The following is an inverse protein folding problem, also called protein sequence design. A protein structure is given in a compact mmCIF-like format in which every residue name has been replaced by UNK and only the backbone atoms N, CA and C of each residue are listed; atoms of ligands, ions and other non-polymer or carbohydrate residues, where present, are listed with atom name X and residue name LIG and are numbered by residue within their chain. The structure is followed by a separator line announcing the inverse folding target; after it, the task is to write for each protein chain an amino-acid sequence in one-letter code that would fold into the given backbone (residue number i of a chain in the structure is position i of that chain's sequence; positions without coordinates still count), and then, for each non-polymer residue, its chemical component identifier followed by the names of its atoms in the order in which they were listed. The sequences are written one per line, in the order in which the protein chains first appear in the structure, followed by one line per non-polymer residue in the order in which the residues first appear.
data_IF_528540605271
#
_entry.id   IF_528540605271
#
_cell.length_a   1.000
_cell.length_b   1.000
_cell.length_c   1.000
_cell.angle_alpha   90.00
_cell.angle_beta   90.00
_cell.angle_gamma   90.00
#
_symmetry.space_group_name_H-M   'P 1'
#
loop_
_entity.id
_entity.type
_entity.pdbx_description
1 polymer ?
#
# COMPACT_ATOMS: atom_id res chain seq x y z
N UNK A 1 -83.71 27.48 10.05
CA UNK A 1 -83.67 28.59 11.48
C UNK A 1 -82.31 29.15 11.22
N UNK A 2 -82.43 30.47 11.17
CA UNK A 2 -81.54 31.86 11.13
C UNK A 2 -80.12 31.23 11.33
N UNK A 3 -78.86 31.90 11.44
CA UNK A 3 -78.54 33.19 10.92
C UNK A 3 -76.78 33.58 10.77
N UNK A 4 -76.13 33.73 9.49
CA UNK A 4 -75.61 34.96 9.70
C UNK A 4 -74.61 35.35 11.21
N UNK A 5 -73.78 36.09 10.84
CA UNK A 5 -72.23 36.79 10.29
C UNK A 5 -71.19 37.08 10.55
N UNK A 6 -69.99 36.85 10.43
CA UNK A 6 -69.23 38.33 9.99
C UNK A 6 -68.81 39.13 10.50
N UNK A 7 -67.23 38.85 10.12
CA UNK A 7 -65.96 40.11 10.60
C UNK A 7 -65.85 40.69 11.81
N UNK A 8 -64.34 40.91 11.87
CA UNK A 8 -63.30 41.80 11.68
C UNK A 8 -62.90 42.65 13.09
N UNK A 9 -61.29 42.61 13.34
CA UNK A 9 -60.79 44.00 14.14
C UNK A 9 -59.23 43.56 14.08
N UNK A 10 -58.39 44.89 14.15
CA UNK A 10 -57.29 44.73 13.97
C UNK A 10 -57.16 46.19 15.02
N UNK A 11 -56.01 46.20 16.12
CA UNK A 11 -55.22 47.22 16.11
C UNK A 11 -54.15 47.46 16.20
N UNK A 12 -53.39 48.32 15.92
CA UNK A 12 -52.57 49.45 15.99
C UNK A 12 -51.20 49.29 16.79
N UNK A 13 -50.10 49.30 16.40
CA UNK A 13 -48.61 49.93 16.35
C UNK A 13 -48.16 50.14 18.12
N UNK A 14 -46.85 50.29 18.53
CA UNK A 14 -46.22 51.33 18.80
C UNK A 14 -44.65 51.17 18.73
N UNK A 15 -43.92 52.14 18.27
CA UNK A 15 -42.29 51.67 18.09
C UNK A 15 -41.52 52.61 19.70
N UNK A 16 -40.19 51.96 19.22
CA UNK A 16 -39.40 52.99 20.22
C UNK A 16 -37.65 52.54 19.77
N UNK A 17 -36.89 53.42 19.79
CA UNK A 17 -35.30 53.16 18.94
C UNK A 17 -33.91 52.85 19.51
N UNK A 18 -33.49 51.86 19.10
CA UNK A 18 -32.61 51.92 20.13
C UNK A 18 -30.76 51.10 19.12
N UNK A 19 -29.99 52.27 18.98
CA UNK A 19 -28.66 51.47 18.85
C UNK A 19 -28.24 51.81 17.10
N UNK A 20 -27.91 52.66 16.67
CA UNK A 20 -26.79 53.09 16.03
C UNK A 20 -25.42 52.74 15.96
N UNK A 21 -25.06 52.04 16.81
CA UNK A 21 -23.85 52.01 17.43
C UNK A 21 -23.34 50.65 17.20
N UNK A 22 -24.30 49.86 16.57
CA UNK A 22 -24.01 48.12 16.68
C UNK A 22 -23.34 48.04 14.99
N UNK A 23 -23.75 49.05 14.25
CA UNK A 23 -24.06 48.71 12.64
C UNK A 23 -22.60 49.48 12.18
N UNK A 24 -21.87 50.36 13.00
CA UNK A 24 -20.19 51.32 12.76
C UNK A 24 -19.28 50.17 13.00
N UNK A 25 -19.40 48.96 13.85
CA UNK A 25 -18.68 48.17 14.27
C UNK A 25 -18.12 46.92 13.33
N UNK A 26 -19.37 46.63 12.72
CA UNK A 26 -19.38 45.66 11.62
C UNK A 26 -18.80 46.59 10.42
N UNK A 27 -18.42 47.64 10.18
CA UNK A 27 -18.05 48.10 9.01
C UNK A 27 -16.45 48.09 9.31
N UNK A 28 -16.14 48.40 10.51
CA UNK A 28 -14.98 48.71 10.52
C UNK A 28 -14.25 47.21 10.53
N UNK A 29 -14.71 46.10 11.06
CA UNK A 29 -14.21 44.72 10.97
C UNK A 29 -14.17 44.07 9.61
N UNK A 30 -15.16 44.22 8.59
CA UNK A 30 -15.14 44.35 7.37
C UNK A 30 -14.24 44.69 6.70
N UNK A 31 -13.49 46.25 6.52
CA UNK A 31 -12.76 46.80 6.15
C UNK A 31 -11.31 46.32 6.53
N UNK A 32 -10.83 45.91 7.52
CA UNK A 32 -10.33 45.09 8.20
C UNK A 32 -9.71 43.93 7.74
N UNK A 33 -10.71 42.76 7.16
CA UNK A 33 -10.57 41.52 6.70
C UNK A 33 -9.90 42.21 5.25
N UNK A 34 -10.79 42.62 4.36
CA UNK A 34 -10.78 43.18 3.38
C UNK A 34 -9.24 43.96 3.07
N UNK A 35 -8.77 44.44 3.72
CA UNK A 35 -7.22 45.10 3.62
C UNK A 35 -5.97 43.73 4.24
N UNK A 36 -6.63 43.12 5.32
CA UNK A 36 -5.97 41.66 5.89
C UNK A 36 -5.56 40.53 3.94
N UNK A 37 -7.07 40.61 3.37
CA UNK A 37 -7.19 39.84 2.04
C UNK A 37 -6.55 40.08 0.98
N UNK A 38 -6.22 41.88 0.83
CA UNK A 38 -5.57 42.26 0.02
C UNK A 38 -4.14 42.35 0.03
N UNK A 39 -3.64 42.08 1.39
CA UNK A 39 -2.50 41.42 1.80
C UNK A 39 -1.39 40.22 1.73
N UNK A 40 -1.94 39.28 2.10
CA UNK A 40 -2.07 38.16 1.68
C UNK A 40 -2.01 38.00 0.37
N UNK A 41 -2.67 38.30 -0.80
CA UNK A 41 -2.75 38.05 -1.84
C UNK A 41 -1.83 38.78 -2.93
N UNK A 42 -1.25 39.69 -2.31
CA UNK A 42 -0.27 40.35 -2.91
C UNK A 42 1.51 39.83 -2.51
N UNK A 43 1.29 39.46 -1.12
CA UNK A 43 2.30 38.67 -0.95
C UNK A 43 2.53 36.97 -1.30
N UNK A 44 1.36 36.17 -1.76
CA UNK A 44 1.25 35.64 -2.70
C UNK A 44 1.63 35.47 -4.18
N UNK A 45 1.05 36.69 -4.37
CA UNK A 45 1.49 37.09 -6.37
C UNK A 45 2.95 37.75 -6.38
N UNK A 46 3.96 38.29 -4.74
CA UNK A 46 5.24 38.21 -4.80
C UNK A 46 5.91 37.67 -5.11
N UNK A 47 5.70 35.79 -3.54
CA UNK A 47 6.13 34.96 -3.97
C UNK A 47 6.24 34.29 -4.98
N UNK A 48 5.42 34.08 -5.79
CA UNK A 48 4.89 33.48 -7.25
C UNK A 48 6.01 34.66 -8.86
N UNK A 49 6.57 35.82 -8.55
CA UNK A 49 7.38 36.44 -9.02
C UNK A 49 8.75 36.51 -8.69
N UNK A 50 9.55 35.20 -8.56
CA UNK A 50 11.60 35.64 -8.14
C UNK A 50 12.13 34.68 -9.09
N UNK A 51 12.44 35.76 -10.33
CA UNK A 51 13.68 35.09 -11.50
C UNK A 51 14.37 34.97 -11.12
N UNK A 52 15.18 33.90 -11.67
CA UNK A 52 16.13 32.62 -11.76
C UNK A 52 17.78 33.44 -11.41
N UNK A 53 18.23 32.65 -10.86
CA UNK A 53 19.74 31.92 -11.21
C UNK A 53 19.95 30.91 -10.95
N UNK A 54 20.97 30.52 -11.78
CA UNK A 54 21.23 28.94 -12.28
C UNK A 54 22.32 27.92 -11.42
N UNK A 55 21.81 26.84 -10.89
CA UNK A 55 22.79 25.75 -10.45
C UNK A 55 21.74 24.55 -9.67
N UNK A 56 22.80 23.47 -10.67
CA UNK A 56 21.91 22.10 -10.88
C UNK A 56 21.41 21.53 -9.29
N UNK A 57 19.88 21.25 -9.05
CA UNK A 57 19.37 20.25 -7.70
C UNK A 57 19.80 18.45 -8.33
N UNK A 58 21.02 18.53 -6.84
CA UNK A 58 20.94 16.96 -6.84
C UNK A 58 19.98 16.62 -5.92
N UNK A 59 19.73 15.35 -6.51
CA UNK A 59 18.45 14.06 -5.85
C UNK A 59 18.41 14.34 -4.29
N UNK A 60 19.08 14.72 -3.67
CA UNK A 60 18.89 14.61 -2.02
C UNK A 60 17.99 15.34 -1.56
N UNK A 61 17.15 16.54 -2.00
CA UNK A 61 16.34 17.52 -1.49
C UNK A 61 15.21 16.40 -1.42
N UNK A 62 15.04 15.05 -2.02
CA UNK A 62 13.45 14.45 -2.51
C UNK A 62 13.58 13.73 -1.24
N UNK A 63 14.94 12.88 -1.03
CA UNK A 63 15.49 11.88 0.24
C UNK A 63 15.29 12.83 1.56
N UNK A 64 15.74 14.07 1.76
CA UNK A 64 15.67 14.32 2.96
C UNK A 64 14.07 14.57 3.59
N UNK A 65 13.19 15.24 2.66
CA UNK A 65 11.67 15.31 3.40
C UNK A 65 10.87 13.66 3.62
N UNK A 66 11.53 12.26 2.36
CA UNK A 66 10.76 11.38 3.04
C UNK A 66 11.73 11.33 4.66
N UNK A 67 12.59 11.66 4.86
CA UNK A 67 13.09 11.25 6.20
C UNK A 67 12.57 11.94 7.85
N UNK A 68 11.98 12.85 7.43
CA UNK A 68 11.68 13.67 7.93
C UNK A 68 9.87 13.56 8.17
N UNK A 69 9.23 13.09 6.75
CA UNK A 69 8.00 12.12 7.38
C UNK A 69 7.70 11.14 8.05
N UNK A 70 9.04 10.26 7.46
CA UNK A 70 9.73 9.34 8.53
C UNK A 70 9.04 9.49 10.31
N UNK A 71 9.62 10.36 10.53
CA UNK A 71 9.84 10.87 12.30
C UNK A 71 9.17 11.41 12.54
N UNK A 72 7.85 11.82 11.94
CA UNK A 72 6.70 11.84 11.80
C UNK A 72 5.52 10.47 12.17
N UNK A 73 5.63 9.64 11.79
CA UNK A 73 4.63 8.63 11.39
C UNK A 73 5.21 7.39 12.93
N UNK A 74 5.85 8.08 13.66
CA UNK A 74 6.79 7.01 14.69
C UNK A 74 5.79 7.09 15.91
N UNK A 75 4.85 8.17 16.01
CA UNK A 75 4.48 8.58 17.57
C UNK A 75 3.48 7.96 17.52
N UNK A 76 2.31 7.49 17.04
CA UNK A 76 1.28 6.97 17.02
C UNK A 76 1.12 5.44 16.93
N UNK A 77 2.25 4.87 16.06
CA UNK A 77 2.03 3.03 16.72
C UNK A 77 1.75 2.57 18.23
N UNK A 78 1.60 3.86 18.63
CA UNK A 78 1.47 3.38 20.41
C UNK A 78 0.06 3.24 21.06
N UNK A 79 -0.69 3.33 19.91
CA UNK A 79 -2.20 3.86 19.86
C UNK A 79 -3.17 2.19 19.84
N UNK A 80 -2.99 1.23 19.14
CA UNK A 80 -3.64 0.63 18.42
C UNK A 80 -3.64 -0.99 19.11
N UNK A 81 -3.28 -0.61 20.39
CA UNK A 81 -4.29 -2.08 21.32
C UNK A 81 -5.89 -2.04 21.78
N UNK A 82 -6.31 -2.77 21.17
CA UNK A 82 -7.74 -3.16 21.60
C UNK A 82 -7.46 -4.02 23.08
N UNK A 83 -8.79 -3.50 23.70
CA UNK A 83 -8.20 -4.22 25.07
C UNK A 83 -8.37 -5.44 25.07
N UNK A 84 -7.60 -6.32 25.74
CA UNK A 84 -6.97 -7.62 25.86
C UNK A 84 -7.87 -8.37 26.91
N UNK A 85 -8.63 -9.67 25.86
CA UNK A 85 -9.04 -10.26 26.87
C UNK A 85 -7.44 -10.86 27.29
N UNK A 86 -6.77 -10.55 28.35
CA UNK A 86 -5.50 -11.24 29.34
C UNK A 86 -6.04 -12.47 29.20
N UNK A 87 -5.89 -13.93 28.67
CA UNK A 87 -5.61 -14.82 29.25
C UNK A 87 -4.15 -15.11 29.49
N UNK A 88 -3.56 -14.54 30.44
CA UNK A 88 -2.33 -14.79 30.92
C UNK A 88 -1.56 -15.92 31.07
N UNK A 89 -1.52 -16.54 29.96
CA UNK A 89 -0.13 -17.68 29.56
C UNK A 89 0.42 -17.37 30.79
N UNK A 90 0.33 -17.85 32.35
CA UNK A 90 1.51 -18.37 33.18
C UNK A 90 2.37 -18.73 32.81
N UNK A 91 3.53 -18.08 32.03
CA UNK A 91 4.57 -18.15 31.55
C UNK A 91 5.55 -18.63 33.17
N UNK A 92 5.27 -19.71 33.86
CA UNK A 92 6.38 -20.47 34.63
C UNK A 92 7.24 -20.85 34.10
N UNK A 93 8.23 -20.76 33.97
CA UNK A 93 9.98 -21.17 33.86
C UNK A 93 11.04 -20.11 34.15
N UNK A 94 11.12 -20.57 35.35
CA UNK A 94 13.07 -20.01 35.76
C UNK A 94 13.55 -20.63 34.48
N UNK A 95 14.35 -20.16 33.73
CA UNK A 95 15.48 -20.19 33.42
C UNK A 95 16.25 -18.97 32.78
N UNK A 96 17.82 -18.99 33.92
CA UNK A 96 18.59 -18.02 33.46
C UNK A 96 19.19 -18.16 32.20
N UNK A 97 18.54 -17.92 31.37
CA UNK A 97 19.48 -18.53 29.69
C UNK A 97 19.90 -16.80 28.96
N UNK A 98 20.78 -16.51 29.32
CA UNK A 98 21.16 -15.52 28.10
C UNK A 98 21.19 -16.05 26.95
N UNK A 99 20.25 -14.98 26.01
CA UNK A 99 20.62 -15.50 24.28
C UNK A 99 21.19 -14.57 24.08
N UNK A 100 21.97 -14.55 22.91
CA UNK A 100 22.78 -14.05 22.04
C UNK A 100 22.31 -13.98 20.75
N UNK A 101 21.55 -12.89 20.05
CA UNK A 101 21.26 -13.02 19.00
C UNK A 101 22.79 -12.54 17.62
N UNK A 102 21.78 -13.15 16.42
CA UNK A 102 23.33 -12.62 15.35
C UNK A 102 23.97 -11.39 15.45
N UNK A 103 23.38 -9.84 16.24
CA UNK A 103 24.17 -9.05 15.82
C UNK A 103 24.77 -9.27 17.37
N UNK A 104 25.41 -10.13 18.38
CA UNK A 104 25.58 -10.00 19.32
C UNK A 104 24.99 -8.97 20.91
N UNK A 105 23.60 -8.92 20.03
CA UNK A 105 22.80 -8.62 21.24
C UNK A 105 22.44 -9.49 22.38
N UNK A 106 22.61 -9.11 23.69
CA UNK A 106 22.11 -10.49 24.52
C UNK A 106 21.28 -9.76 25.32
N UNK A 107 20.30 -10.99 25.39
CA UNK A 107 19.23 -11.09 25.90
C UNK A 107 19.32 -11.78 27.33
N UNK A 108 18.42 -11.60 28.45
CA UNK A 108 18.50 -12.67 29.59
C UNK A 108 16.78 -12.17 29.97
N UNK A 109 16.90 -12.83 31.02
CA UNK A 109 15.19 -13.01 31.42
C UNK A 109 14.02 -13.28 31.02
N UNK A 110 13.27 -12.58 30.62
CA UNK A 110 11.86 -12.11 30.25
C UNK A 110 11.86 -12.43 28.21
N UNK A 111 13.13 -11.15 28.06
CA UNK A 111 13.77 -10.64 26.83
C UNK A 111 14.04 -12.49 26.14
N UNK A 112 14.84 -13.12 26.49
CA UNK A 112 15.65 -14.35 26.12
C UNK A 112 14.37 -15.22 26.05
N UNK A 113 13.11 -15.61 26.80
CA UNK A 113 12.05 -16.04 26.98
C UNK A 113 11.78 -16.14 25.55
N UNK A 114 11.03 -14.88 25.60
CA UNK A 114 10.40 -14.45 23.99
C UNK A 114 10.94 -14.35 22.66
N UNK A 115 12.47 -14.14 22.61
CA UNK A 115 12.99 -14.42 21.52
C UNK A 115 13.36 -16.08 21.22
N UNK A 116 13.26 -16.65 22.51
CA UNK A 116 13.32 -18.50 22.32
C UNK A 116 11.50 -19.47 22.41
N UNK A 117 10.50 -18.66 22.55
CA UNK A 117 9.32 -18.70 21.86
C UNK A 117 8.99 -18.31 20.72
N UNK A 118 9.08 -17.41 19.88
CA UNK A 118 9.89 -16.77 18.64
C UNK A 118 10.09 -18.09 17.54
N UNK A 119 11.25 -18.02 18.20
CA UNK A 119 12.02 -19.23 17.35
C UNK A 119 11.50 -20.50 17.31
N UNK A 120 10.56 -20.90 18.21
CA UNK A 120 9.60 -22.10 18.28
C UNK A 120 8.27 -21.73 17.38
N UNK A 121 8.28 -21.20 17.56
CA UNK A 121 6.84 -20.83 16.51
C UNK A 121 6.93 -21.63 15.02
N UNK A 122 6.13 -21.77 14.22
CA UNK A 122 6.12 -22.78 13.22
C UNK A 122 4.98 -22.50 12.14
N UNK A 123 5.28 -22.24 10.64
CA UNK A 123 3.88 -21.81 9.74
C UNK A 123 3.37 -23.14 9.52
N UNK A 124 3.94 -24.58 9.90
CA UNK A 124 3.29 -26.00 9.67
C UNK A 124 4.45 -26.77 10.00
N UNK A 125 3.89 -28.10 9.61
CA UNK A 125 5.38 -28.98 9.31
C UNK A 125 6.02 -29.17 8.47
N UNK A 126 7.28 -29.56 8.90
CA UNK A 126 8.57 -28.98 7.70
C UNK A 126 8.58 -29.62 6.41
N UNK A 127 8.57 -29.53 5.50
CA UNK A 127 8.56 -29.80 4.18
C UNK A 127 9.98 -30.04 3.61
N UNK A 128 10.80 -30.41 3.40
CA UNK A 128 11.95 -30.67 2.92
C UNK A 128 12.37 -31.05 1.39
N UNK A 129 11.29 -31.30 0.64
CA UNK A 129 11.49 -32.26 -1.04
C UNK A 129 10.27 -31.85 -1.91
N UNK A 130 9.62 -30.06 -1.81
CA UNK A 130 9.04 -29.47 -2.22
C UNK A 130 9.30 -29.63 -3.48
N UNK A 131 10.18 -29.09 -4.47
CA UNK A 131 10.46 -29.37 -5.41
C UNK A 131 10.14 -30.39 -6.09
N UNK A 132 10.90 -31.68 -5.58
CA UNK A 132 10.62 -32.84 -5.79
C UNK A 132 9.25 -33.54 -6.29
N UNK A 133 7.98 -33.18 -4.90
CA UNK A 133 6.99 -33.30 -4.76
C UNK A 133 6.03 -32.23 -6.03
N UNK A 134 6.48 -30.93 -6.20
CA UNK A 134 5.88 -29.90 -7.29
C UNK A 134 6.35 -30.75 -8.58
N UNK A 135 7.37 -30.86 -8.95
CA UNK A 135 8.23 -32.08 -10.22
C UNK A 135 6.86 -32.89 -10.52
N UNK A 136 6.87 -33.54 -9.48
CA UNK A 136 6.12 -34.84 -10.34
C UNK A 136 4.76 -34.62 -10.45
N UNK A 137 4.14 -33.61 -8.98
CA UNK A 137 2.81 -33.11 -9.45
C UNK A 137 2.57 -32.66 -10.39
N UNK A 138 3.34 -31.97 -11.14
CA UNK A 138 3.05 -31.43 -12.73
C UNK A 138 3.67 -32.34 -13.77
N UNK A 139 4.22 -33.49 -13.47
CA UNK A 139 4.33 -34.41 -14.70
C UNK A 139 3.02 -35.35 -14.51
N UNK A 140 2.16 -35.39 -13.05
CA UNK A 140 1.06 -36.34 -13.46
C UNK A 140 -0.46 -35.74 -13.66
N UNK A 141 0.21 -34.68 -13.35
CA UNK A 141 -1.62 -33.50 -13.97
C UNK A 141 -0.76 -32.55 -14.98
N UNK A 142 -0.80 -32.59 -16.66
CA UNK A 142 -0.70 -32.31 -17.66
C UNK A 142 -1.39 -31.02 -17.66
N UNK A 143 -3.10 -31.45 -17.39
CA UNK A 143 -3.99 -30.41 -17.19
C UNK A 143 -3.96 -28.70 -16.55
N UNK A 144 -2.63 -28.82 -15.77
CA UNK A 144 -2.49 -27.81 -14.58
C UNK A 144 -0.91 -27.47 -15.27
N UNK A 145 -0.74 -26.52 -15.95
CA UNK A 145 0.42 -25.97 -16.55
C UNK A 145 1.02 -24.91 -15.55
N UNK A 146 2.26 -25.37 -15.38
CA UNK A 146 3.01 -24.16 -14.31
C UNK A 146 3.72 -22.69 -15.65
N UNK A 147 3.10 -22.79 -16.86
CA UNK A 147 3.12 -21.67 -17.68
C UNK A 147 1.84 -21.94 -18.59
N UNK A 148 1.24 -20.46 -18.80
CA UNK A 148 0.21 -20.09 -19.36
C UNK A 148 0.67 -20.00 -21.00
N UNK A 149 -0.21 -20.05 -21.90
CA UNK A 149 -0.35 -19.59 -23.13
C UNK A 149 0.76 -18.74 -23.97
N UNK A 150 1.39 -19.06 -24.93
CA UNK A 150 2.84 -18.29 -25.02
C UNK A 150 4.12 -18.17 -24.10
N UNK A 151 4.19 -19.44 -23.43
CA UNK A 151 5.32 -19.59 -22.21
C UNK A 151 5.81 -19.02 -21.11
N UNK A 152 4.81 -18.25 -21.27
CA UNK A 152 4.45 -17.06 -19.37
C UNK A 152 4.36 -17.77 -18.23
N UNK A 153 5.44 -18.06 -17.39
CA UNK A 153 4.99 -18.28 -15.90
C UNK A 153 3.79 -18.09 -15.40
N UNK A 154 2.50 -19.23 -14.59
CA UNK A 154 2.06 -18.81 -14.00
C UNK A 154 1.93 -17.64 -13.04
N UNK A 155 0.81 -16.76 -12.71
CA UNK A 155 1.37 -15.97 -11.85
C UNK A 155 0.11 -16.32 -10.96
N UNK A 156 -0.14 -16.19 -9.88
CA UNK A 156 -1.20 -16.13 -8.74
C UNK A 156 -1.18 -14.38 -8.00
N UNK A 157 -1.66 -13.55 -7.93
CA UNK A 157 -2.13 -12.40 -7.45
C UNK A 157 -2.75 -12.50 -5.93
N UNK A 158 -2.30 -12.14 -4.97
CA UNK A 158 -2.55 -12.37 -3.77
C UNK A 158 -2.91 -11.03 -2.85
N UNK A 159 -3.46 -10.35 -2.27
CA UNK A 159 -4.41 -9.61 -1.49
C UNK A 159 -4.99 -9.94 -0.65
N UNK A 160 -5.46 -9.25 0.13
CA UNK A 160 -6.10 -9.48 1.68
C UNK A 160 -6.88 -7.74 2.29
N UNK A 161 -7.66 -8.40 3.17
CA UNK A 161 -8.03 -7.46 3.78
C UNK A 161 -8.72 -7.66 5.36
N UNK A 162 -8.94 -7.05 6.17
CA UNK A 162 -9.34 -7.88 7.49
C UNK A 162 -11.02 -8.27 7.29
N UNK A 163 -11.56 -9.09 8.34
CA UNK A 163 -13.14 -10.07 7.78
C UNK A 163 -13.72 -9.17 8.75
N UNK A 164 -13.53 -8.03 9.27
CA UNK A 164 -14.22 -6.84 10.12
C UNK A 164 -14.15 -5.86 9.02
N UNK A 165 -15.74 -4.97 9.30
CA UNK A 165 -16.07 -4.18 8.99
C UNK A 165 -15.20 -2.65 9.18
N UNK A 166 -14.39 -2.06 8.78
CA UNK A 166 -12.85 -1.11 8.24
C UNK A 166 -13.99 0.00 9.71
N UNK A 167 -12.90 0.13 10.56
CA UNK A 167 -13.15 1.11 11.75
C UNK A 167 -13.76 2.53 11.02
N UNK A 168 -13.22 3.08 9.89
CA UNK A 168 -13.78 4.24 9.54
C UNK A 168 -14.23 3.65 8.15
N UNK A 169 -16.14 4.03 8.13
CA UNK A 169 -16.76 3.15 6.62
C UNK A 169 -16.51 3.56 5.55
N UNK A 170 -15.46 4.66 5.22
CA UNK A 170 -15.01 5.26 4.21
C UNK A 170 -14.05 3.83 3.39
N UNK A 171 -13.22 3.35 4.76
CA UNK A 171 -12.54 2.23 4.01
C UNK A 171 -12.52 1.04 3.40
N UNK A 172 -14.05 0.46 3.51
CA UNK A 172 -14.61 -0.40 2.93
C UNK A 172 -14.81 -0.21 1.69
N UNK A 173 -14.83 1.21 1.97
CA UNK A 173 -15.21 1.88 -0.22
C UNK A 173 -13.64 1.65 -0.78
N UNK A 174 -12.79 1.81 -0.34
CA UNK A 174 -11.47 2.10 -0.66
C UNK A 174 -10.81 0.98 -1.22
N UNK A 175 -11.23 0.41 -0.14
CA UNK A 175 -11.10 -1.68 -0.31
C UNK A 175 -11.82 -2.70 -1.57
N UNK A 176 -12.81 -1.69 -1.91
CA UNK A 176 -14.04 -2.63 -2.51
C UNK A 176 -13.03 -1.97 -4.15
N UNK A 177 -12.51 -0.59 -3.85
CA UNK A 177 -12.26 0.56 -5.05
C UNK A 177 -10.88 -0.16 -5.46
N UNK A 178 -9.68 -0.70 -4.85
CA UNK A 178 -8.11 -1.41 -4.93
C UNK A 178 -8.26 -3.13 -5.08
N UNK A 179 -9.51 -3.14 -4.81
CA UNK A 179 -9.93 -4.56 -5.85
C UNK A 179 -10.61 -4.68 -6.64
N UNK A 180 -11.55 -3.83 -7.28
CA UNK A 180 -11.22 -3.33 -8.52
C UNK A 180 -10.78 -3.06 -9.07
N UNK A 181 -9.48 -2.55 -9.12
CA UNK A 181 -8.28 -2.19 -9.56
C UNK A 181 -7.16 -3.52 -10.04
N UNK A 182 -7.32 -4.07 -8.79
CA UNK A 182 -6.28 -5.22 -9.19
C UNK A 182 -7.06 -6.58 -9.72
N UNK A 183 -8.60 -6.26 -10.22
CA UNK A 183 -9.25 -7.20 -11.25
C UNK A 183 -9.06 -7.35 -12.09
N UNK A 184 -9.21 -5.57 -12.44
CA UNK A 184 -9.29 -4.80 -14.21
C UNK A 184 -7.87 -4.87 -14.67
N UNK A 185 -6.60 -5.14 -13.90
CA UNK A 185 -4.98 -5.37 -13.87
C UNK A 185 -4.82 -6.84 -14.73
N UNK A 186 -5.29 -7.64 -13.42
CA UNK A 186 -5.30 -9.25 -13.39
C UNK A 186 -6.12 -9.86 -14.72
N UNK A 187 -7.52 -9.27 -15.20
CA UNK A 187 -8.13 -9.77 -16.00
C UNK A 187 -7.38 -9.30 -17.62
N UNK A 188 -6.78 -8.07 -17.89
CA UNK A 188 -6.05 -7.92 -18.56
C UNK A 188 -4.74 -8.70 -19.21
N UNK A 189 -4.08 -8.62 -18.13
CA UNK A 189 -2.94 -9.72 -17.69
C UNK A 189 -3.19 -11.03 -17.67
N UNK A 190 -4.35 -11.72 -17.73
CA UNK A 190 -4.47 -12.97 -17.78
C UNK A 190 -3.95 -13.91 -16.37
N UNK A 191 -4.10 -13.14 -15.19
CA UNK A 191 -3.40 -13.31 -13.82
C UNK A 191 -4.71 -14.08 -12.97
N UNK A 192 -4.15 -14.85 -12.17
CA UNK A 192 -5.33 -15.52 -11.07
C UNK A 192 -5.04 -14.34 -10.27
N UNK A 193 -6.58 -14.04 -9.07
CA UNK A 193 -6.82 -13.16 -8.02
C UNK A 193 -7.11 -13.99 -6.93
N UNK A 194 -6.67 -13.98 -5.73
CA UNK A 194 -7.15 -14.24 -4.16
C UNK A 194 -6.93 -13.19 -3.61
N UNK A 195 -8.66 -12.83 -3.17
CA UNK A 195 -8.38 -11.91 -2.30
C UNK A 195 -9.08 -12.67 -0.56
N UNK A 196 -7.96 -12.91 0.47
CA UNK A 196 -7.79 -12.76 1.81
C UNK A 196 -9.16 -12.71 2.37
N UNK A 197 -9.98 -12.61 3.02
CA UNK A 197 -10.32 -12.17 4.31
C UNK A 197 -10.65 -13.01 5.51
N UNK A 198 -9.79 -14.13 5.59
CA UNK A 198 -9.41 -15.16 7.06
C UNK A 198 -8.04 -14.62 7.83
N UNK A 199 -8.34 -14.85 8.96
CA UNK A 199 -7.56 -14.76 9.61
C UNK A 199 -6.68 -16.52 9.91
N UNK A 200 -5.97 -17.30 8.88
CA UNK A 200 -5.89 -18.61 8.78
C UNK A 200 -4.47 -18.65 10.75
N UNK A 201 -4.07 -18.08 11.08
CA UNK A 201 -3.19 -17.94 11.84
C UNK A 201 -3.29 -16.47 13.26
N UNK A 202 -3.85 -16.86 14.30
CA UNK A 202 -4.39 -15.89 15.14
C UNK A 202 -2.88 -15.25 15.86
N UNK A 203 -1.85 -15.71 16.06
CA UNK A 203 -0.83 -15.58 16.14
C UNK A 203 -0.23 -14.45 15.46
N UNK A 204 0.00 -14.60 13.70
CA UNK A 204 0.19 -14.04 12.89
C UNK A 204 -0.74 -13.06 12.22
N UNK A 205 -1.09 -12.31 13.52
CA UNK A 205 -2.40 -11.13 13.12
C UNK A 205 -1.32 -9.63 12.12
N UNK A 206 -2.29 -9.01 11.74
CA UNK A 206 -2.26 -7.85 10.64
C UNK A 206 -1.12 -7.62 10.04
N UNK A 207 -0.33 -7.35 9.42
CA UNK A 207 0.95 -6.91 8.39
C UNK A 207 1.45 -8.52 8.33
N UNK A 208 1.34 -9.08 9.48
CA UNK A 208 2.08 -10.69 9.54
C UNK A 208 0.99 -11.79 8.58
N UNK A 209 -0.27 -11.41 8.76
CA UNK A 209 -1.66 -12.53 8.32
C UNK A 209 -1.04 -13.22 7.17
N UNK A 210 0.21 -12.83 5.88
CA UNK A 210 0.53 -12.68 4.98
C UNK A 210 0.94 -13.92 4.76
N UNK A 211 2.00 -14.34 6.02
CA UNK A 211 3.72 -15.48 5.59
C UNK A 211 2.28 -16.36 5.76
N UNK A 212 1.49 -17.13 6.68
CA UNK A 212 0.75 -18.32 6.58
C UNK A 212 -0.20 -18.24 5.39
N UNK A 213 -0.62 -17.24 5.11
CA UNK A 213 -1.44 -17.29 3.52
C UNK A 213 -1.12 -17.94 2.54
N UNK A 214 0.59 -16.85 2.27
CA UNK A 214 1.54 -17.54 0.88
C UNK A 214 1.88 -18.84 1.07
N UNK A 215 2.22 -19.40 2.47
CA UNK A 215 2.70 -20.96 2.71
C UNK A 215 1.51 -21.41 1.91
N UNK A 216 0.09 -21.75 2.35
CA UNK A 216 -1.15 -22.42 2.53
C UNK A 216 -0.93 -22.12 1.03
N UNK A 217 -1.03 -20.75 0.28
CA UNK A 217 -1.28 -21.16 -1.25
C UNK A 217 0.00 -21.66 -2.01
N UNK A 218 0.90 -21.09 -2.07
CA UNK A 218 1.89 -22.45 -2.16
C UNK A 218 1.97 -23.92 -2.24
N UNK A 219 1.55 -24.70 -1.34
CA UNK A 219 1.03 -26.01 -1.54
C UNK A 219 -0.16 -26.25 -1.78
N UNK A 220 -0.97 -25.22 -2.27
CA UNK A 220 -2.27 -25.59 -2.12
C UNK A 220 -2.41 -25.77 -3.95
N UNK A 221 -1.59 -24.84 -4.58
CA UNK A 221 -1.27 -24.41 -5.76
C UNK A 221 0.12 -24.55 -6.24
N UNK A 222 0.38 -25.67 -7.05
CA UNK A 222 1.83 -26.48 -7.34
C UNK A 222 2.32 -25.92 -8.65
N UNK A 223 1.02 -25.63 -9.56
CA UNK A 223 0.73 -25.23 -10.67
C UNK A 223 1.24 -23.77 -10.89
N UNK A 224 0.99 -23.28 -9.97
CA UNK A 224 1.74 -21.82 -9.70
C UNK A 224 3.63 -21.54 -9.73
N UNK A 225 3.58 -20.73 -10.32
CA UNK A 225 4.81 -20.42 -10.56
C UNK A 225 5.48 -19.16 -9.70
N UNK A 226 4.68 -17.88 -9.69
CA UNK A 226 4.79 -17.23 -8.60
C UNK A 226 3.82 -17.01 -7.99
N UNK A 227 3.91 -16.64 -6.83
CA UNK A 227 2.84 -16.02 -6.36
C UNK A 227 3.43 -14.35 -5.54
N UNK A 228 2.48 -14.03 -6.57
CA UNK A 228 2.78 -11.89 -5.83
C UNK A 228 1.58 -11.42 -4.56
N UNK A 229 2.30 -11.65 -3.69
CA UNK A 229 1.32 -10.95 -2.87
C UNK A 229 1.91 -9.28 -3.02
N UNK A 230 0.48 -8.29 -3.47
CA UNK A 230 -0.08 -7.26 -2.86
C UNK A 230 -0.71 -6.94 -1.94
N UNK A 231 -0.43 -5.38 -1.43
CA UNK A 231 -1.48 -5.06 -0.07
C UNK A 231 -2.86 -4.21 -0.70
N UNK A 232 -3.30 -4.27 0.34
CA UNK A 232 -4.69 -3.71 -0.03
C UNK A 232 -4.64 -2.21 -0.74
N UNK A 233 -3.63 -1.33 0.15
CA UNK A 233 -3.76 0.35 -0.34
C UNK A 233 -2.52 0.11 -1.65
N UNK A 234 -2.22 -0.70 -2.01
CA UNK A 234 -1.40 -0.65 -3.15
C UNK A 234 -2.46 -1.13 -4.34
N UNK A 235 -2.46 0.17 -5.38
CA UNK A 235 -3.16 0.47 -6.80
C UNK A 235 -1.95 -0.17 -7.93
N UNK A 236 -2.92 -0.52 -8.76
CA UNK A 236 -2.07 -0.70 -10.10
C UNK A 236 -1.77 0.68 -11.08
N UNK A 237 -1.07 1.41 -10.99
CA UNK A 237 -1.30 2.54 -11.66
C UNK A 237 -0.88 2.73 -13.09
N UNK A 238 -0.19 1.66 -13.75
CA UNK A 238 0.03 1.44 -15.10
C UNK A 238 -0.80 0.10 -15.45
N UNK A 239 -1.54 0.28 -16.11
CA UNK A 239 -2.82 -1.04 -16.92
C UNK A 239 -1.89 -1.71 -17.95
N UNK A 240 -1.04 -1.01 -19.05
CA UNK A 240 -0.40 -1.38 -19.98
C UNK A 240 1.26 -2.40 -19.06
N UNK A 241 1.54 -1.86 -18.39
CA UNK A 241 3.15 -2.28 -18.23
C UNK A 241 3.20 -4.00 -17.76
N UNK A 242 4.20 -5.14 -18.40
CA UNK A 242 3.42 -6.22 -17.80
C UNK A 242 5.32 -6.43 -17.16
N UNK A 243 5.44 -7.48 -16.16
CA UNK A 243 6.27 -7.64 -15.36
C UNK A 243 7.06 -8.92 -16.24
N UNK A 244 8.51 -8.18 -16.12
CA UNK A 244 9.70 -8.70 -16.92
C UNK A 244 10.20 -9.89 -16.19
N UNK A 245 9.27 -11.16 -16.19
CA UNK A 245 9.42 -11.88 -15.46
C UNK A 245 10.66 -12.73 -15.99
N UNK A 246 11.28 -12.52 -17.45
CA UNK A 246 12.46 -13.33 -17.98
C UNK A 246 14.04 -12.48 -17.20
N UNK A 247 13.53 -11.45 -16.73
CA UNK A 247 15.03 -10.38 -16.07
C UNK A 247 14.62 -11.44 -14.69
N UNK A 248 14.03 -11.77 -14.29
CA UNK A 248 14.16 -13.10 -12.84
C UNK A 248 14.50 -13.81 -12.72
N UNK A 249 15.24 -14.87 -14.16
CA UNK A 249 15.37 -15.79 -14.21
C UNK A 249 16.46 -16.29 -12.93
N UNK A 250 16.59 -17.45 -12.30
CA UNK A 250 17.51 -17.77 -10.87
C UNK A 250 17.54 -17.18 -9.66
N UNK A 251 15.94 -16.37 -10.06
CA UNK A 251 16.05 -15.59 -8.03
C UNK A 251 14.33 -16.29 -7.87
N UNK A 252 14.09 -16.53 -7.11
CA UNK A 252 12.92 -17.16 -6.15
C UNK A 252 12.22 -15.74 -5.54
N UNK A 253 13.11 -14.30 -5.05
CA UNK A 253 12.14 -13.35 -4.37
C UNK A 253 12.55 -12.17 -5.31
N UNK A 254 11.25 -11.45 -5.72
CA UNK A 254 11.75 -10.29 -6.47
C UNK A 254 10.88 -9.12 -5.47
N UNK A 255 11.53 -8.06 -4.73
CA UNK A 255 11.21 -7.20 -3.93
C UNK A 255 11.60 -5.72 -4.35
N UNK A 256 11.07 -5.02 -4.71
CA UNK A 256 11.45 -3.53 -4.87
C UNK A 256 12.12 -3.21 -3.92
N UNK A 257 13.77 -2.06 -3.89
CA UNK A 257 13.89 -1.48 -2.77
C UNK A 257 15.26 -1.19 -3.22
N UNK A 258 16.21 -0.65 -2.53
CA UNK A 258 17.75 0.34 -2.96
C UNK A 258 18.77 -0.29 -2.65
N UNK A 259 19.75 -0.87 -3.50
CA UNK A 259 20.85 -1.79 -2.76
C UNK A 259 21.51 -1.09 -1.86
N UNK A 260 21.81 0.42 -2.15
CA UNK A 260 22.25 1.10 -1.33
C UNK A 260 21.94 1.43 0.37
N UNK A 261 20.44 1.45 0.07
CA UNK A 261 19.80 2.07 1.17
C UNK A 261 19.90 0.86 2.29
N UNK A 262 19.72 -0.99 1.55
CA UNK A 262 19.85 -1.79 1.89
C UNK A 262 21.54 -2.06 2.51
N UNK A 263 22.48 -2.42 1.82
CA UNK A 263 23.72 -2.72 2.24
C UNK A 263 24.60 -1.81 2.99
N UNK A 264 24.40 -0.76 2.21
CA UNK A 264 25.21 0.22 2.91
C UNK A 264 24.59 1.12 4.16
N UNK A 265 24.03 1.22 3.90
CA UNK A 265 22.96 2.11 4.94
C UNK A 265 22.02 1.25 6.53
N UNK A 266 22.10 0.13 5.99
CA UNK A 266 21.00 -0.52 6.90
C UNK A 266 19.53 -0.15 7.34
N UNK A 267 18.98 0.38 6.24
CA UNK A 267 17.48 1.53 6.32
C UNK A 267 16.29 0.56 6.45
N UNK A 268 15.39 0.75 7.55
CA UNK A 268 14.72 -0.17 7.74
C UNK A 268 13.67 0.20 6.25
N UNK A 269 13.76 0.65 5.72
CA UNK A 269 12.67 1.54 4.18
C UNK A 269 13.84 1.33 2.87
N UNK A 270 14.71 0.07 3.04
CA UNK A 270 15.59 -0.17 1.92
C UNK A 270 14.89 -0.95 0.90
N UNK A 271 14.00 -1.99 1.64
CA UNK A 271 13.08 -2.93 0.73
C UNK A 271 11.24 -2.30 1.20
N UNK A 272 10.63 -2.85 0.14
CA UNK A 272 9.26 -3.34 0.67
C UNK A 272 8.30 -4.38 0.53
N UNK A 273 7.66 -4.60 1.16
CA UNK A 273 6.96 -5.85 1.48
C UNK A 273 5.61 -5.42 1.17
N UNK A 274 5.18 -4.37 0.60
CA UNK A 274 3.59 -4.39 0.20
C UNK A 274 3.74 -4.73 -1.41
N UNK A 275 4.53 -5.11 -1.83
CA UNK A 275 4.21 -5.71 -3.34
C UNK A 275 5.64 -6.47 -4.00
N UNK A 276 5.12 -8.04 -3.70
CA UNK A 276 6.79 -8.59 -4.16
C UNK A 276 6.35 -9.70 -4.86
N UNK A 277 7.00 -10.78 -5.43
CA UNK A 277 6.67 -11.99 -5.63
C UNK A 277 7.55 -13.18 -5.00
N UNK A 278 7.40 -14.51 -4.94
CA UNK A 278 7.82 -15.43 -4.42
C UNK A 278 7.63 -16.39 -5.68
N UNK A 279 8.50 -17.63 -5.98
CA UNK A 279 8.33 -18.41 -6.31
C UNK A 279 8.21 -19.30 -5.62
N UNK A 280 7.36 -20.44 -6.42
CA UNK A 280 6.62 -21.80 -5.71
C UNK A 280 7.72 -22.53 -5.66
N UNK A 281 8.63 -22.86 -4.88
CA UNK A 281 9.55 -23.63 -4.90
C UNK A 281 9.95 -24.29 -3.14
N UNK A 282 11.11 -24.81 -2.96
CA UNK A 282 11.57 -25.15 -1.51
C UNK A 282 12.05 -24.35 -0.63
N UNK A 283 13.47 -23.64 -1.62
CA UNK A 283 13.91 -21.89 -0.78
C UNK A 283 12.72 -21.32 -0.48
N UNK A 284 11.71 -21.08 -0.66
CA UNK A 284 10.55 -19.67 -0.53
C UNK A 284 10.11 -20.54 1.13
N UNK A 285 9.62 -21.86 0.92
CA UNK A 285 9.21 -22.26 2.03
C UNK A 285 10.06 -22.09 3.18
N UNK A 286 11.49 -22.53 2.67
CA UNK A 286 12.73 -22.66 4.16
C UNK A 286 12.62 -20.41 4.67
N UNK A 287 12.43 -19.97 3.54
CA UNK A 287 12.26 -18.71 3.61
C UNK A 287 11.00 -17.83 4.62
N UNK A 288 10.42 -18.22 4.39
CA UNK A 288 9.08 -18.01 4.72
C UNK A 288 9.07 -18.62 6.63
N UNK A 289 9.47 -19.61 6.47
CA UNK A 289 10.34 -20.25 7.97
C UNK A 289 11.23 -19.39 9.00
N UNK A 290 11.93 -18.82 7.90
CA UNK A 290 12.95 -17.91 8.36
C UNK A 290 12.44 -16.58 9.27
N UNK A 291 11.78 -15.90 8.76
CA UNK A 291 11.22 -14.92 8.36
C UNK A 291 9.67 -14.61 9.61
N UNK A 292 8.98 -15.89 9.53
CA UNK A 292 8.10 -16.07 10.95
C UNK A 292 8.46 -15.64 12.12
N UNK A 293 9.64 -16.02 12.93
CA UNK A 293 9.79 -15.89 13.91
C UNK A 293 9.49 -14.61 14.63
N UNK A 294 9.53 -13.59 14.21
CA UNK A 294 9.45 -12.17 15.06
C UNK A 294 7.96 -11.80 14.48
N UNK A 295 7.35 -12.41 14.06
CA UNK A 295 6.00 -12.19 13.89
C UNK A 295 4.87 -12.49 15.02
N UNK A 296 4.78 -13.83 15.79
CA UNK A 296 3.75 -14.08 16.88
C UNK A 296 3.32 -12.96 17.91
N UNK A 297 2.51 -12.46 17.74
CA UNK A 297 1.65 -10.95 18.85
C UNK A 297 2.14 -11.43 19.89
N UNK A 298 2.47 -9.99 20.84
CA UNK A 298 2.25 -9.46 21.76
C UNK A 298 4.50 -9.80 21.89
N UNK A 299 4.88 -10.79 23.68
CA UNK A 299 5.83 -10.42 24.11
C UNK A 299 6.84 -10.80 22.50
N UNK A 300 6.91 -11.48 22.01
CA UNK A 300 7.40 -11.94 20.94
C UNK A 300 8.00 -11.00 19.76
N UNK A 301 6.84 -10.46 19.29
CA UNK A 301 6.71 -9.58 18.73
C UNK A 301 7.11 -8.27 18.93
N UNK A 302 6.98 -7.59 20.33
CA UNK A 302 7.38 -5.99 21.11
C UNK A 302 8.95 -6.56 21.01
N UNK A 303 9.78 -8.02 21.39
CA UNK A 303 11.32 -8.03 22.12
C UNK A 303 12.12 -7.54 20.10
N UNK A 304 11.08 -8.83 19.81
CA UNK A 304 11.78 -8.73 18.05
C UNK A 304 11.96 -7.26 17.31
N UNK A 305 10.44 -6.20 17.91
CA UNK A 305 10.46 -5.00 17.80
C UNK A 305 11.65 -3.83 18.15
N UNK A 306 12.27 -4.53 19.34
CA UNK A 306 13.30 -3.86 19.74
C UNK A 306 14.56 -3.68 19.31
N UNK A 307 14.61 -5.15 18.80
CA UNK A 307 15.84 -5.85 18.01
C UNK A 307 15.75 -5.24 16.77
N UNK A 308 14.97 -5.25 16.06
CA UNK A 308 14.73 -4.49 14.85
C UNK A 308 15.09 -3.00 14.77
N UNK A 309 14.77 -2.26 15.89
CA UNK A 309 14.31 -0.81 16.55
C UNK A 309 16.29 -0.46 16.15
N UNK A 310 17.19 -1.66 17.22
CA UNK A 310 18.52 -1.41 17.46
C UNK A 310 19.35 -1.83 16.24
N UNK A 311 19.11 -2.26 15.39
CA UNK A 311 20.00 -2.90 14.03
C UNK A 311 19.48 -1.82 12.98
N UNK A 312 18.28 -1.57 12.90
CA UNK A 312 18.24 -0.59 11.30
C UNK A 312 17.91 0.04 11.26
N UNK A 313 18.82 1.13 10.47
CA UNK A 313 18.98 2.45 10.75
C UNK A 313 17.45 3.11 10.15
N UNK A 314 17.15 4.54 11.47
CA UNK A 314 15.68 4.82 10.76
C UNK A 314 14.73 4.31 11.39
N UNK A 315 14.62 3.11 11.92
CA UNK A 315 12.99 2.32 12.02
C UNK A 315 12.80 2.83 13.52
N UNK A 316 11.82 3.27 13.55
CA UNK A 316 10.72 4.00 14.53
C UNK A 316 11.25 2.58 16.17
N UNK A 317 10.48 3.25 17.13
CA UNK A 317 10.36 1.97 18.50
C UNK A 317 8.51 1.98 17.91
N UNK A 318 8.70 0.81 17.89
CA UNK A 318 7.32 -0.20 17.97
C UNK A 318 7.93 -1.43 17.24
N UNK A 319 6.33 -2.29 17.57
CA UNK A 319 6.29 -3.68 17.39
C UNK A 319 7.21 -4.40 16.31
N UNK A 320 7.49 -5.23 16.32
CA UNK A 320 8.01 -5.96 14.41
C UNK A 320 7.01 -5.82 13.63
N UNK A 321 7.58 -5.71 12.23
CA UNK A 321 7.39 -5.39 11.21
C UNK A 321 7.65 -6.86 9.92
N UNK A 322 6.62 -7.46 9.42
CA UNK A 322 7.60 -7.88 8.39
C UNK A 322 8.41 -7.51 7.89
N UNK A 323 8.31 -6.20 6.63
CA UNK A 323 9.44 -5.30 6.08
C UNK A 323 10.80 -5.77 6.66
N UNK A 324 10.66 -4.76 8.13
CA UNK A 324 11.80 -4.71 8.95
C UNK A 324 12.65 -5.96 9.17
N UNK A 325 11.42 -6.93 9.29
CA UNK A 325 11.83 -8.44 10.00
C UNK A 325 13.21 -9.11 8.62
N UNK A 326 12.20 -9.01 7.39
CA UNK A 326 12.97 -9.30 6.42
C UNK A 326 14.60 -8.37 5.76
N UNK A 327 14.28 -7.21 5.80
CA UNK A 327 15.22 -6.92 5.84
C UNK A 327 16.74 -7.25 7.09
N UNK A 328 16.64 -7.21 7.85
CA UNK A 328 17.25 -7.58 8.83
C UNK A 328 17.72 -9.16 8.29
N UNK A 329 16.95 -10.18 8.01
CA UNK A 329 16.92 -11.46 7.73
C UNK A 329 18.25 -11.48 6.38
N UNK A 330 17.69 -10.27 5.97
CA UNK A 330 19.17 -10.69 4.76
C UNK A 330 20.45 -9.80 4.67
N UNK A 331 20.21 -9.08 5.61
CA UNK A 331 21.90 -8.75 6.43
C UNK A 331 22.40 -9.46 6.58
N UNK A 332 21.57 -10.13 7.85
CA UNK A 332 22.39 -10.90 8.64
C UNK A 332 22.50 -12.12 8.39
N UNK A 333 22.13 -12.66 7.14
CA UNK A 333 21.90 -13.89 6.57
C UNK A 333 21.81 -13.66 5.03
N UNK A 334 23.17 -12.91 4.71
CA UNK A 334 23.39 -12.79 3.45
C UNK A 334 23.84 -14.02 2.45
N UNK A 335 24.71 -14.52 2.61
CA UNK A 335 25.49 -15.45 2.18
C UNK A 335 24.30 -16.89 2.06
N UNK A 336 23.32 -16.75 2.77
CA UNK A 336 22.17 -17.88 2.87
C UNK A 336 21.25 -17.63 2.05
N UNK A 337 20.82 -16.65 1.91
CA UNK A 337 19.42 -16.37 1.16
C UNK A 337 19.81 -15.23 -0.03
N UNK A 338 20.79 -14.67 -0.22
CA UNK A 338 20.85 -13.18 -0.97
C UNK A 338 21.09 -13.52 -2.23
N UNK A 339 21.80 -14.59 -2.79
CA UNK A 339 21.86 -15.16 -4.01
C UNK A 339 20.57 -15.62 -4.81
N UNK A 340 19.45 -15.48 -3.99
CA UNK A 340 17.90 -15.84 -4.97
C UNK A 340 17.27 -14.85 -4.79
N UNK A 341 18.14 -13.43 -4.29
CA UNK A 341 16.66 -11.97 -4.28
C UNK A 341 17.04 -10.87 -4.91
N UNK A 342 16.32 -10.91 -5.90
CA UNK A 342 16.11 -10.19 -6.62
C UNK A 342 15.87 -8.61 -6.23
N UNK A 343 16.37 -7.32 -6.09
CA UNK A 343 16.40 -6.03 -5.60
C UNK A 343 15.78 -5.78 -6.71
N UNK A 344 14.60 -5.21 -7.25
CA UNK A 344 14.19 -4.51 -8.11
C UNK A 344 14.16 -2.78 -7.81
N UNK A 345 14.76 -2.28 -8.71
CA UNK A 345 14.57 -0.41 -8.95
C UNK A 345 14.41 0.22 -9.87
N UNK A 346 14.34 -1.04 -10.90
CA UNK A 346 14.04 -0.01 -12.34
C UNK A 346 12.82 -0.10 -12.79
N UNK A 347 11.84 -0.03 -12.22
CA UNK A 347 10.31 0.54 -11.94
C UNK A 347 10.23 0.22 -10.47
N UNK A 348 8.76 0.91 -10.86
CA UNK A 348 8.13 0.96 -9.43
C UNK A 348 7.34 -0.32 -8.81
N UNK A 349 7.77 -1.30 -8.87
CA UNK A 349 7.43 -2.71 -8.27
C UNK A 349 6.20 -2.36 -7.12
N UNK A 350 6.98 -1.17 -6.45
CA UNK A 350 6.01 -0.10 -5.27
C UNK A 350 6.76 0.84 -5.25
N UNK A 351 5.15 1.81 -5.69
CA UNK A 351 5.59 3.41 -5.47
C UNK A 351 5.49 4.40 -4.70
N UNK A 352 5.92 4.85 -4.08
CA UNK A 352 5.88 5.65 -2.60
C UNK A 352 4.51 6.83 -3.08
N UNK A 353 3.23 6.78 -2.66
CA UNK A 353 2.51 7.62 -3.09
C UNK A 353 2.61 9.18 -3.48
N UNK A 354 3.34 9.96 -1.82
CA UNK A 354 3.41 11.40 -1.87
C UNK A 354 3.95 11.34 -2.84
N UNK A 355 5.62 10.66 -3.52
CA UNK A 355 6.11 11.36 -4.35
C UNK A 355 5.63 11.40 -6.02
N UNK A 356 4.52 10.62 -6.15
CA UNK A 356 4.14 10.24 -7.15
C UNK A 356 2.35 10.71 -7.66
N UNK A 357 1.74 11.06 -6.67
CA UNK A 357 -0.12 11.31 -6.89
C UNK A 357 -0.16 12.98 -7.55
N UNK A 358 0.58 13.84 -7.16
CA UNK A 358 0.71 14.95 -7.51
C UNK A 358 1.55 15.36 -8.90
N UNK A 359 1.87 14.59 -9.55
CA UNK A 359 2.27 14.10 -10.79
C UNK A 359 1.54 13.35 -12.12
N UNK A 360 0.55 12.84 -11.28
CA UNK A 360 -0.34 12.61 -12.87
C UNK A 360 -0.34 13.28 -14.02
N UNK A 361 -0.75 14.20 -13.40
CA UNK A 361 -1.34 15.23 -14.58
C UNK A 361 -0.46 15.37 -16.29
N UNK A 362 1.19 15.91 -15.14
CA UNK A 362 2.30 15.92 -16.02
C UNK A 362 2.16 14.69 -16.45
N UNK A 363 2.18 13.43 -15.95
CA UNK A 363 2.41 11.48 -16.73
C UNK A 363 1.59 12.06 -17.77
N UNK A 364 0.54 11.95 -17.27
CA UNK A 364 -0.86 12.24 -19.04
C UNK A 364 -0.44 13.34 -19.69
N UNK A 365 -0.15 14.06 -19.31
CA UNK A 365 0.17 14.82 -20.72
C UNK A 365 1.77 14.89 -21.68
N UNK A 366 2.86 14.40 -20.75
CA UNK A 366 3.99 14.20 -21.37
C UNK A 366 4.32 12.70 -21.55
N UNK A 367 3.77 11.55 -21.18
CA UNK A 367 4.11 10.39 -21.12
C UNK A 367 2.80 9.59 -22.01
N UNK A 368 2.92 8.01 -21.75
CA UNK A 368 1.73 7.02 -21.94
C UNK A 368 1.73 5.78 -20.90
N UNK A 369 0.98 4.76 -20.51
CA UNK A 369 1.53 3.81 -19.86
C UNK A 369 1.83 2.58 -20.92
N UNK A 370 2.67 2.01 -19.93
CA UNK A 370 3.95 0.68 -20.11
C UNK A 370 5.19 0.85 -20.07
N UNK A 371 5.19 1.57 -19.26
CA UNK A 371 7.04 2.65 -18.68
C UNK A 371 7.10 1.89 -17.11
N UNK A 372 5.91 2.10 -16.83
CA UNK A 372 6.24 1.43 -14.99
C UNK A 372 7.05 2.08 -14.07
N UNK A 373 7.92 3.33 -14.12
CA UNK A 373 9.14 4.26 -13.78
C UNK A 373 8.29 5.13 -13.59
N UNK A 374 9.15 6.45 -13.05
CA UNK A 374 8.85 7.71 -12.71
C UNK A 374 8.12 8.84 -13.98
N UNK A 375 7.98 8.14 -15.24
CA UNK A 375 7.37 8.52 -16.30
C UNK A 375 5.65 7.85 -16.48
N UNK A 376 5.91 7.06 -16.03
CA UNK A 376 4.65 6.47 -15.18
C UNK A 376 3.97 5.60 -14.50
N UNK A 377 3.99 5.43 -13.15
CA UNK A 377 4.67 4.11 -12.08
C UNK A 377 3.68 3.31 -12.34
N UNK A 378 4.50 2.06 -12.19
CA UNK A 378 3.47 0.93 -12.10
C UNK A 378 2.50 0.68 -10.72
N UNK A 379 3.12 0.78 -9.92
CA UNK A 379 2.37 0.62 -8.72
C UNK A 379 2.43 1.81 -7.94
N UNK A 380 1.32 2.33 -7.15
CA UNK A 380 1.40 3.32 -6.33
C UNK A 380 0.73 2.86 -5.11
N UNK A 381 1.58 2.51 -4.00
CA UNK A 381 1.26 2.59 -2.81
C UNK A 381 1.23 3.01 -1.62
N UNK A 382 -0.13 3.39 -1.08
CA UNK A 382 -0.27 4.31 -0.18
C UNK A 382 -0.04 4.36 1.52
N UNK A 383 1.24 3.58 1.41
CA UNK A 383 1.47 3.66 2.75
C UNK A 383 1.74 4.26 3.85
N UNK A 384 1.42 4.51 5.35
CA UNK A 384 0.51 5.07 6.25
C UNK A 384 -0.06 5.35 5.88
N UNK A 385 -1.68 5.45 4.83
CA UNK A 385 -2.70 6.01 4.80
C UNK A 385 -3.64 5.01 5.28
N UNK A 386 -3.69 3.99 5.98
CA UNK A 386 -4.41 2.95 6.47
C UNK A 386 -5.88 3.03 6.38
N UNK A 387 -6.28 3.42 5.27
CA UNK A 387 -7.36 3.46 4.82
C UNK A 387 -8.88 2.89 5.94
N UNK A 388 -8.88 1.44 6.58
CA UNK A 388 -9.86 0.60 6.97
C UNK A 388 -9.11 1.26 8.49
N UNK A 389 -8.28 1.53 8.89
CA UNK A 389 -8.12 1.53 10.56
C UNK A 389 -8.31 3.02 10.65
N UNK A 390 -8.27 2.83 12.14
CA UNK A 390 -8.75 4.29 12.83
C UNK A 390 -7.70 4.99 12.98
N UNK A 391 -6.46 4.80 12.62
CA UNK A 391 -5.45 5.81 12.42
C UNK A 391 -4.39 5.76 10.82
N UNK A 392 -4.04 7.14 10.98
CA UNK A 392 -3.53 6.71 9.72
C UNK A 392 -2.39 8.44 9.65
N UNK A 393 -0.75 7.60 9.06
CA UNK A 393 0.00 9.05 9.31
C UNK A 393 0.05 10.27 8.48
N UNK A 394 -0.53 10.17 7.62
CA UNK A 394 -0.99 11.11 6.46
C UNK A 394 -2.53 11.54 7.03
N UNK A 395 -2.77 13.12 6.88
CA UNK A 395 -4.31 13.28 6.59
C UNK A 395 -5.18 12.44 6.00
N UNK A 396 -6.29 12.19 6.33
CA UNK A 396 -7.23 10.85 6.09
C UNK A 396 -7.86 11.89 5.02
N UNK A 397 -8.04 13.03 4.48
CA UNK A 397 -8.72 13.51 3.22
C UNK A 397 -7.64 13.62 2.31
N UNK A 398 -6.11 13.81 2.45
CA UNK A 398 -4.90 13.66 1.95
C UNK A 398 -5.02 12.29 1.11
N UNK A 399 -5.14 11.00 2.07
CA UNK A 399 -5.08 9.96 1.28
C UNK A 399 -5.86 9.59 0.70
N UNK A 400 -7.47 9.59 0.94
CA UNK A 400 -8.95 9.25 0.59
C UNK A 400 -8.86 10.43 -0.93
N UNK A 401 -8.46 11.43 -0.78
CA UNK A 401 -8.36 12.22 -2.08
C UNK A 401 -7.69 11.92 -2.96
N UNK A 402 -6.34 11.47 -2.70
CA UNK A 402 -4.63 10.73 -3.57
C UNK A 402 -5.22 9.39 -4.09
N UNK A 403 -5.99 8.73 -2.99
CA UNK A 403 -6.26 7.13 -3.56
C UNK A 403 -7.42 7.30 -5.01
N UNK A 404 -8.34 8.38 -4.32
CA UNK A 404 -9.49 8.30 -5.59
C UNK A 404 -8.39 8.92 -6.96
N UNK A 405 -7.42 9.97 -6.87
CA UNK A 405 -7.04 10.28 -8.02
C UNK A 405 -5.95 9.29 -8.69
N UNK A 406 -5.45 8.82 -8.11
CA UNK A 406 -4.70 6.65 -8.38
C UNK A 406 -5.15 6.12 -9.02
N UNK A 407 -6.77 5.63 -8.57
CA UNK A 407 -7.31 4.63 -9.03
C UNK A 407 -8.11 5.39 -10.24
N UNK A 408 -8.60 6.89 -10.26
CA UNK A 408 -9.06 7.36 -11.81
C UNK A 408 -8.37 7.41 -12.58
N UNK A 409 -6.69 7.65 -12.24
CA UNK A 409 -5.42 7.61 -13.05
C UNK A 409 -5.35 5.86 -13.86
N UNK A 410 -5.48 5.60 -12.87
CA UNK A 410 -5.59 3.55 -13.59
C UNK A 410 -6.89 3.42 -14.25
N UNK A 411 -8.07 3.74 -13.93
CA UNK A 411 -9.40 3.21 -14.32
C UNK A 411 -9.35 4.47 -15.67
N UNK A 412 -8.83 4.77 -15.48
CA UNK A 412 -8.84 5.64 -17.22
C UNK A 412 -8.36 5.16 -18.45
N UNK A 413 -7.24 4.02 -17.72
CA UNK A 413 -6.94 3.36 -18.95
C UNK A 413 -7.72 2.21 -18.99
N UNK A 414 -8.72 1.80 -18.31
CA UNK A 414 -9.50 0.74 -18.59
C UNK A 414 -10.84 1.72 -19.56
N UNK A 415 -11.13 2.35 -18.97
CA UNK A 415 -12.39 3.15 -19.48
C UNK A 415 -12.61 3.77 -21.09
N UNK A 416 -11.12 3.88 -20.99
CA UNK A 416 -10.76 4.80 -22.96
C UNK A 416 -10.93 3.09 -23.60
N UNK A 417 -10.90 2.14 -23.41
CA UNK A 417 -11.27 0.72 -24.25
C UNK A 417 -12.32 1.08 -24.64
N UNK A 418 -13.39 1.75 -23.54
CA UNK A 418 -15.23 1.44 -23.82
C UNK A 418 -15.50 2.85 -24.34
N UNK A 419 -14.38 3.97 -24.54
CA UNK A 419 -15.23 5.12 -25.00
C UNK A 419 -15.15 6.30 -24.25
N UNK A 420 -14.83 5.72 -23.02
CA UNK A 420 -15.25 7.14 -21.75
C UNK A 420 -14.21 7.24 -21.14
N UNK A 421 -13.60 8.21 -20.26
CA UNK A 421 -12.77 8.76 -19.09
C UNK A 421 -13.35 9.19 -17.99
N UNK A 422 -12.55 9.44 -17.07
CA UNK A 422 -13.10 10.20 -15.78
C UNK A 422 -13.22 12.04 -15.82
N UNK A 423 -13.92 12.55 -15.28
CA UNK A 423 -14.24 14.49 -15.99
C UNK A 423 -12.69 14.83 -15.52
N UNK A 424 -12.23 14.34 -14.39
CA UNK A 424 -10.95 14.69 -13.76
C UNK A 424 -10.70 13.82 -12.82
N UNK A 425 -9.45 13.42 -12.51
CA UNK A 425 -8.67 12.35 -11.50
C UNK A 425 -9.21 12.75 -10.10
N UNK A 426 -9.90 13.81 -9.40
CA UNK A 426 -10.26 14.03 -8.32
C UNK A 426 -12.27 13.69 -8.22
N UNK A 427 -12.77 13.10 -9.53
CA UNK A 427 -13.50 13.21 -9.46
C UNK A 427 -14.41 12.17 -10.30
N UNK A 428 -15.13 10.99 -9.40
CA UNK A 428 -16.02 9.96 -10.24
C UNK A 428 -16.71 10.10 -11.41
N UNK A 429 -16.93 11.17 -12.01
CA UNK A 429 -18.07 11.58 -12.79
C UNK A 429 -17.50 10.85 -14.02
N UNK A 430 -17.60 10.25 -14.77
CA UNK A 430 -17.06 10.18 -16.28
C UNK A 430 -17.69 10.97 -17.42
N UNK A 431 -16.98 11.46 -18.92
CA UNK A 431 -17.42 11.59 -19.82
C UNK A 431 -17.17 10.50 -20.87
N UNK A 432 -17.63 10.62 -22.17
CA UNK A 432 -17.46 10.12 -23.35
C UNK A 432 -16.58 10.84 -24.09
N UNK A 433 -15.06 9.92 -24.67
CA UNK A 433 -14.53 10.77 -25.38
C UNK A 433 -14.68 10.21 -26.69
N UNK A 434 -15.27 9.56 -27.08
CA UNK A 434 -15.07 9.11 -28.62
C UNK A 434 -17.17 9.03 -28.82
N UNK A 435 -17.08 9.06 -29.99
CA UNK A 435 -18.44 9.14 -30.85
C UNK A 435 -19.65 7.65 -30.93
N UNK A 436 -20.38 7.24 -30.78
CA UNK A 436 -21.03 6.07 -31.16
C UNK A 436 -20.76 5.81 -32.80
N UNK A 437 -20.87 4.55 -32.41
CA UNK A 437 -20.28 4.58 -34.49
C UNK A 437 -21.71 2.26 -34.23
N UNK A 438 -22.46 3.05 -35.41
CA UNK A 438 -23.28 1.40 -35.73
C UNK A 438 -21.98 0.44 -36.28
N UNK A 439 -21.05 0.83 -36.51
CA UNK A 439 -19.63 0.03 -36.51
C UNK A 439 -18.60 -0.46 -36.13
N UNK A 440 -18.85 -0.98 -34.23
CA UNK A 440 -18.02 -1.10 -33.99
C UNK A 440 -16.73 -2.01 -33.90
N UNK A 441 -16.73 -2.97 -34.99
CA UNK A 441 -15.97 -3.51 -35.48
C UNK A 441 -14.75 -3.46 -36.01
N UNK A 442 -14.90 -1.99 -37.16
CA UNK A 442 -14.42 -1.63 -38.50
C UNK A 442 -12.86 -1.24 -37.86
N UNK A 443 -12.87 -0.80 -36.77
CA UNK A 443 -11.38 -0.95 -36.03
C UNK A 443 -11.03 -1.80 -35.62
N UNK A 444 -10.33 -2.42 -36.30
CA UNK A 444 -9.55 -3.83 -35.77
C UNK A 444 -8.71 -3.93 -34.30
N UNK A 445 -7.84 -2.52 -35.12
CA UNK A 445 -7.10 -2.65 -33.65
C UNK A 445 -7.45 -2.63 -32.50
N UNK A 446 -8.79 -1.87 -32.47
CA UNK A 446 -9.58 -1.93 -30.82
C UNK A 446 -9.93 -3.06 -30.07
N UNK A 447 -9.87 -4.58 -30.68
CA UNK A 447 -10.11 -5.63 -30.16
C UNK A 447 -9.28 -5.95 -28.91
N UNK A 448 -7.95 -5.99 -28.77
CA UNK A 448 -6.85 -6.42 -27.69
C UNK A 448 -6.95 -5.15 -27.24
N UNK A 449 -7.50 -5.59 -25.49
CA UNK A 449 -7.80 -4.75 -24.57
C UNK A 449 -5.77 -4.29 -24.25
N UNK A 450 -4.99 -5.17 -24.42
CA UNK A 450 -3.36 -4.72 -23.89
C UNK A 450 -2.77 -3.71 -25.11
N UNK A 451 -3.48 -3.73 -26.61
CA UNK A 451 -2.95 -3.27 -27.46
C UNK A 451 -3.75 -1.62 -27.46
N UNK A 452 -5.15 -1.37 -26.95
CA UNK A 452 -5.47 -0.50 -26.43
C UNK A 452 -4.95 0.58 -25.55
N UNK A 453 -4.54 -0.20 -24.10
CA UNK A 453 -3.59 0.31 -23.55
C UNK A 453 -2.86 1.25 -23.77
N UNK A 454 -1.55 0.31 -24.44
CA UNK A 454 -0.66 1.04 -25.17
C UNK A 454 -0.45 2.01 -26.08
N UNK A 455 -1.60 2.07 -26.68
CA UNK A 455 -1.83 3.34 -27.72
C UNK A 455 -2.44 4.59 -27.12
N UNK A 456 -3.09 4.94 -25.68
CA UNK A 456 -3.96 5.54 -24.97
C UNK A 456 -3.18 7.30 -24.58
#
# INVERSE_FOLDING_TARGET
MLQEAKRSGLPTTRSAAGSRRRQIQKTFNNIKITILCGFVTILVLRGTIGVGNLGGVSDADSDQRVVEDIERILREIRSDSEPDEVVAAQFSIAAVVNITTADNVTLAGADAAAYAAGKSYKLGPKVSDWDQQRDQWLIANPGFPSRIAGGKPKILLVTGSPPNPCDNPIGDHYLLKATKNKIDYCRIHGIEIIHNMAHLDRELAGYWAKLPLIRRLMLSHPEVEWIWWMDSDALFTDMAFEIPVNKYEGYNLVIHGYPDLLFDQHSWIALNTGSFLFRNCQWSLDLLDTWAPMGPKGPVRDEAGRILTASLKGRPAFEADDQSALIYLLLSQQETWGAKVFIENSYYLHGFWAGLVDKYEEMMEKHHPGLGDERWPFVTHFVGCKPCGSYGDYPVERCISSMERAFNFADNQVLQIYGFAHKALSSPKIKRIKNETSTPLEAKENLNLRAKIKTG
#
